data_IF_509201476968
#
_entry.id   IF_509201476968
#
_cell.length_a   1.000
_cell.length_b   1.000
_cell.length_c   1.000
_cell.angle_alpha   90.00
_cell.angle_beta   90.00
_cell.angle_gamma   90.00
#
_symmetry.space_group_name_H-M   'P 1'
#
loop_
_entity.id
_entity.type
_entity.pdbx_description
1 polymer ?
#
# COMPACT_ATOMS: atom_id res chain seq x y z
N UNK A 1 -14.49 -60.70 44.25
CA UNK A 1 -13.74 -58.74 44.17
C UNK A 1 -13.26 -58.37 42.99
N UNK A 2 -14.22 -57.70 42.38
CA UNK A 2 -14.36 -57.13 40.97
C UNK A 2 -13.50 -55.34 41.11
N UNK A 3 -12.24 -55.15 40.56
CA UNK A 3 -11.71 -54.55 40.36
C UNK A 3 -12.17 -53.47 39.34
N UNK A 4 -12.95 -52.43 39.54
CA UNK A 4 -13.15 -51.24 38.86
C UNK A 4 -12.09 -50.65 38.67
N UNK A 5 -11.38 -50.58 37.71
CA UNK A 5 -10.42 -49.40 37.09
C UNK A 5 -11.13 -48.14 36.48
N UNK A 6 -11.14 -47.23 37.00
CA UNK A 6 -11.36 -45.56 36.68
C UNK A 6 -10.57 -45.78 35.55
N UNK A 7 -10.82 -45.08 33.99
CA UNK A 7 -10.54 -45.06 32.45
C UNK A 7 -10.38 -43.73 32.69
N UNK A 8 -9.40 -42.40 33.31
CA UNK A 8 -9.45 -41.28 33.48
C UNK A 8 -9.31 -40.74 31.91
N UNK A 9 -10.27 -40.52 31.38
CA UNK A 9 -10.30 -39.48 30.42
C UNK A 9 -9.56 -38.44 30.23
N UNK A 10 -8.40 -37.73 29.90
CA UNK A 10 -7.84 -36.39 30.30
C UNK A 10 -8.50 -35.72 28.97
N UNK A 11 -9.42 -34.98 29.08
CA UNK A 11 -9.44 -34.25 27.38
C UNK A 11 -8.52 -33.06 27.67
N UNK A 12 -7.35 -32.80 26.72
CA UNK A 12 -6.65 -32.14 26.75
C UNK A 12 -7.33 -30.84 26.08
N UNK A 13 -8.03 -29.96 26.12
CA UNK A 13 -8.74 -28.88 24.92
C UNK A 13 -7.58 -27.99 24.96
N UNK A 14 -7.21 -28.23 23.57
CA UNK A 14 -6.25 -27.46 23.15
C UNK A 14 -6.40 -26.29 22.48
N UNK A 15 -6.45 -25.12 23.30
CA UNK A 15 -6.74 -23.37 22.81
C UNK A 15 -5.99 -23.30 21.44
N UNK A 16 -6.64 -23.34 20.35
CA UNK A 16 -5.56 -22.99 19.59
C UNK A 16 -6.09 -21.63 19.16
N UNK A 17 -5.36 -20.41 19.61
CA UNK A 17 -5.47 -18.86 19.32
C UNK A 17 -5.49 -18.75 18.40
N UNK A 18 -6.40 -19.01 17.17
CA UNK A 18 -5.70 -18.38 15.95
C UNK A 18 -6.14 -16.90 16.05
N UNK A 19 -5.22 -16.05 15.72
CA UNK A 19 -5.66 -14.49 15.23
C UNK A 19 -6.40 -14.63 14.68
N UNK A 20 -7.19 -13.68 14.29
CA UNK A 20 -8.27 -13.49 13.22
C UNK A 20 -7.51 -12.54 12.50
N UNK A 21 -7.25 -11.49 12.64
CA UNK A 21 -6.61 -10.64 12.40
C UNK A 21 -5.49 -10.11 10.95
N UNK A 22 -4.20 -11.43 11.01
CA UNK A 22 -3.65 -11.45 10.09
C UNK A 22 -4.19 -12.11 8.75
N UNK A 23 -5.23 -13.05 8.77
CA UNK A 23 -5.84 -13.80 8.18
C UNK A 23 -6.76 -12.58 7.42
N UNK A 24 -8.01 -11.58 7.81
CA UNK A 24 -8.60 -10.70 7.57
C UNK A 24 -7.77 -9.81 6.37
N UNK A 25 -6.72 -9.21 7.11
CA UNK A 25 -6.11 -8.33 6.36
C UNK A 25 -5.48 -8.79 4.85
N UNK A 26 -4.97 -10.46 4.83
CA UNK A 26 -4.60 -10.77 3.59
C UNK A 26 -5.99 -11.11 3.17
N UNK A 27 -7.11 -11.13 3.16
CA UNK A 27 -8.29 -11.08 2.35
C UNK A 27 -8.46 -9.72 1.65
N UNK A 28 -8.74 -8.95 2.19
CA UNK A 28 -8.49 -7.35 1.93
C UNK A 28 -7.64 -6.63 1.03
N UNK A 29 -6.31 -7.34 1.34
CA UNK A 29 -5.42 -6.47 0.10
C UNK A 29 -5.17 -7.75 -1.23
N UNK A 30 -5.79 -8.87 -1.39
CA UNK A 30 -6.46 -9.69 -2.32
C UNK A 30 -7.45 -9.30 -3.22
N UNK A 31 -8.22 -8.66 -2.76
CA UNK A 31 -9.35 -7.91 -3.15
C UNK A 31 -9.52 -6.54 -3.34
N UNK A 32 -8.33 -6.25 -3.43
CA UNK A 32 -8.18 -4.75 -3.77
C UNK A 32 -8.30 -4.45 -5.27
N UNK A 33 -9.40 -3.99 -5.73
CA UNK A 33 -9.12 -3.43 -7.55
C UNK A 33 -7.81 -2.45 -7.46
N UNK A 34 -6.83 -3.31 -8.60
CA UNK A 34 -5.62 -2.08 -8.76
C UNK A 34 -5.75 -1.93 -10.59
N UNK A 35 -6.66 -1.24 -10.94
CA UNK A 35 -7.08 -0.74 -11.77
C UNK A 35 -6.45 0.53 -11.71
N UNK A 36 -5.84 1.16 -13.09
CA UNK A 36 -5.37 2.38 -13.10
C UNK A 36 -6.25 3.06 -14.55
N UNK A 37 -7.14 3.67 -14.16
CA UNK A 37 -8.28 4.34 -15.17
C UNK A 37 -7.16 5.42 -16.07
N UNK A 38 -6.93 5.89 -15.91
CA UNK A 38 -6.28 6.86 -17.08
C UNK A 38 -4.63 7.08 -16.47
N UNK A 39 -3.93 7.03 -17.64
CA UNK A 39 -2.46 7.23 -16.95
C UNK A 39 -1.95 8.39 -18.09
N UNK A 40 -0.72 9.42 -17.79
CA UNK A 40 -0.40 10.09 -18.76
C UNK A 40 0.72 9.73 -19.43
N UNK A 41 1.03 10.36 -20.78
CA UNK A 41 2.73 10.08 -21.29
C UNK A 41 3.57 9.97 -20.88
N UNK A 42 4.62 8.89 -20.30
CA UNK A 42 5.45 8.84 -19.66
C UNK A 42 6.80 9.35 -20.46
N UNK A 43 7.78 9.79 -20.00
CA UNK A 43 9.34 9.84 -20.63
C UNK A 43 9.99 8.58 -20.08
N UNK A 44 9.77 7.78 -19.22
CA UNK A 44 10.96 6.76 -18.47
C UNK A 44 10.12 5.70 -18.29
N UNK A 45 10.72 4.64 -18.06
CA UNK A 45 9.86 3.22 -17.93
C UNK A 45 9.49 3.23 -16.06
N UNK A 46 7.97 3.49 -16.43
CA UNK A 46 7.08 3.71 -15.59
C UNK A 46 7.64 2.55 -14.42
N UNK A 47 7.09 3.03 -12.75
CA UNK A 47 7.45 2.48 -11.46
C UNK A 47 6.16 2.73 -10.85
N UNK A 48 4.88 1.87 -10.52
CA UNK A 48 4.18 1.78 -9.86
C UNK A 48 3.51 1.66 -8.50
N UNK A 49 3.35 2.26 -7.65
CA UNK A 49 2.80 2.41 -6.33
C UNK A 49 1.53 2.35 -5.80
N UNK A 50 0.83 1.44 -5.19
CA UNK A 50 -1.00 1.36 -4.75
C UNK A 50 -0.54 2.26 -3.27
N UNK A 51 -0.93 3.24 -2.75
CA UNK A 51 -1.16 3.13 -1.25
C UNK A 51 -2.73 3.04 -1.06
N UNK A 52 -2.87 2.14 0.17
CA UNK A 52 -4.32 1.54 0.32
C UNK A 52 -4.42 2.38 1.75
N UNK A 53 -5.44 3.21 1.68
CA UNK A 53 -5.95 4.11 3.40
C UNK A 53 -7.31 3.68 3.87
N UNK A 54 -7.75 3.54 5.25
CA UNK A 54 -8.31 2.75 5.64
C UNK A 54 -8.50 1.64 6.01
N UNK A 55 -9.19 0.79 7.02
CA UNK A 55 -9.21 -0.57 7.83
C UNK A 55 -9.85 -1.28 6.34
N UNK A 56 -10.97 -0.38 5.50
CA UNK A 56 -11.48 -1.00 4.52
C UNK A 56 -10.85 -1.33 3.10
N UNK A 57 -9.82 -0.64 2.89
CA UNK A 57 -9.05 -0.49 1.63
C UNK A 57 -9.65 0.80 0.97
N UNK A 58 -10.78 1.84 1.82
CA UNK A 58 -11.36 2.10 1.00
C UNK A 58 -11.01 3.34 -0.44
N UNK A 59 -9.80 4.03 0.32
CA UNK A 59 -8.94 5.00 -0.33
C UNK A 59 -7.82 4.49 -1.19
N UNK A 60 -7.70 4.35 -2.53
CA UNK A 60 -6.57 4.01 -3.11
C UNK A 60 -5.89 5.22 -3.57
N UNK A 61 -4.64 5.03 -3.74
CA UNK A 61 -3.84 6.41 -4.19
C UNK A 61 -2.97 5.85 -5.25
N UNK A 62 -3.15 5.75 -6.31
CA UNK A 62 -1.73 6.03 -7.34
C UNK A 62 -0.83 6.81 -7.18
N UNK A 63 0.64 6.17 -7.09
CA UNK A 63 1.69 6.95 -7.80
C UNK A 63 2.56 5.76 -8.57
N UNK A 64 2.94 7.09 -9.67
CA UNK A 64 3.82 6.33 -10.59
C UNK A 64 5.24 7.20 -10.51
N UNK A 65 6.44 6.33 -10.70
CA UNK A 65 7.46 7.01 -10.63
C UNK A 65 7.60 7.19 -11.91
N UNK A 66 8.33 8.50 -12.83
CA UNK A 66 8.72 8.62 -14.31
C UNK A 66 10.05 9.34 -14.44
N UNK A 67 11.18 8.41 -14.28
CA UNK A 67 12.63 9.11 -14.54
C UNK A 67 12.81 9.47 -12.59
N UNK A 68 12.40 11.07 -12.90
CA UNK A 68 12.65 11.66 -11.74
C UNK A 68 11.70 12.83 -11.76
N UNK A 69 10.58 12.05 -11.57
CA UNK A 69 8.78 12.89 -12.04
C UNK A 69 7.77 11.69 -11.39
N UNK A 70 6.93 12.73 -10.11
CA UNK A 70 6.02 11.65 -9.52
C UNK A 70 4.95 12.37 -9.86
N UNK A 71 3.91 11.16 -10.26
CA UNK A 71 2.85 11.14 -10.40
C UNK A 71 1.63 11.00 -9.35
N UNK A 72 0.95 11.77 -8.90
CA UNK A 72 -0.05 11.13 -7.62
C UNK A 72 -1.31 11.39 -8.06
N UNK A 73 -2.09 10.58 -7.87
CA UNK A 73 -3.54 10.03 -8.10
C UNK A 73 -3.91 10.81 -6.46
N UNK A 74 -3.96 12.18 -6.45
CA UNK A 74 -4.40 13.50 -5.42
C UNK A 74 -5.91 13.21 -4.97
N UNK A 75 -7.15 12.77 -5.89
CA UNK A 75 -8.28 12.92 -5.58
C UNK A 75 -8.59 11.06 -5.83
N UNK A 76 -7.87 10.30 -5.60
CA UNK A 76 -8.19 8.77 -5.22
C UNK A 76 -9.22 8.40 -6.75
N UNK A 77 -9.22 9.17 -8.07
CA UNK A 77 -10.69 8.16 -8.81
C UNK A 77 -9.77 7.43 -9.78
N UNK A 78 -8.26 7.30 -10.18
CA UNK A 78 -7.39 6.53 -10.73
C UNK A 78 -7.38 7.00 -11.85
N UNK A 79 -7.44 8.15 -12.01
CA UNK A 79 -6.86 9.18 -13.27
C UNK A 79 -5.86 10.15 -13.02
N UNK A 80 -4.87 9.57 -13.26
CA UNK A 80 -3.41 10.69 -13.13
C UNK A 80 -2.93 11.65 -13.87
N UNK A 81 -4.21 12.06 -14.72
CA UNK A 81 -4.01 13.06 -15.39
C UNK A 81 -4.92 14.46 -15.35
N UNK A 82 -5.49 14.33 -14.10
CA UNK A 82 -6.47 15.69 -13.82
C UNK A 82 -6.04 15.95 -12.26
N UNK A 83 -5.19 15.41 -12.00
CA UNK A 83 -4.23 15.68 -10.78
C UNK A 83 -3.22 16.49 -10.85
N UNK A 84 -3.06 17.50 -12.40
CA UNK A 84 -2.34 18.81 -12.53
C UNK A 84 -1.02 17.61 -12.06
N UNK A 85 0.23 19.19 -12.84
CA UNK A 85 1.54 18.54 -12.92
C UNK A 85 2.61 16.90 -12.68
N UNK A 86 3.19 16.53 -12.81
CA UNK A 86 3.86 15.68 -11.88
C UNK A 86 5.38 16.35 -10.74
N UNK A 87 4.76 15.86 -9.72
CA UNK A 87 6.00 16.29 -8.70
C UNK A 87 7.20 16.32 -9.32
N UNK A 88 8.10 17.01 -9.04
CA UNK A 88 9.62 17.20 -9.14
C UNK A 88 10.38 16.94 -7.83
N UNK A 89 11.37 16.22 -7.55
CA UNK A 89 11.57 15.74 -6.63
C UNK A 89 12.62 16.95 -5.96
N UNK A 90 11.92 16.97 -4.72
CA UNK A 90 13.26 18.23 -3.35
C UNK A 90 14.24 17.96 -3.33
N UNK A 91 14.81 16.74 -2.89
CA UNK A 91 16.18 16.62 -3.04
C UNK A 91 16.71 15.65 -3.66
N UNK A 92 17.84 15.76 -4.75
CA UNK A 92 18.35 14.16 -5.29
C UNK A 92 19.42 13.93 -4.66
N UNK A 93 19.45 12.60 -4.28
CA UNK A 93 20.78 12.31 -3.73
C UNK A 93 21.55 10.90 -4.21
N UNK A 94 22.47 11.20 -4.77
CA UNK A 94 23.52 9.81 -5.24
C UNK A 94 24.35 8.87 -3.98
N UNK A 95 23.37 7.69 -3.97
CA UNK A 95 23.37 6.69 -2.99
C UNK A 95 24.82 5.68 -3.05
N UNK A 96 25.33 6.45 -3.88
CA UNK A 96 26.58 5.14 -4.56
C UNK A 96 26.16 4.15 -5.10
N UNK A 97 26.73 3.46 -6.33
CA UNK A 97 27.06 2.48 -7.07
C UNK A 97 27.84 1.65 -6.70
N UNK A 98 26.43 -0.30 -6.58
CA UNK A 98 27.12 -1.23 -6.56
C UNK A 98 28.28 -2.09 -7.06
N UNK A 99 28.30 -1.14 -8.40
CA UNK A 99 28.85 -1.50 -9.28
C UNK A 99 29.64 -0.49 -10.23
N UNK A 100 30.68 -0.21 -10.70
CA UNK A 100 30.95 0.61 -11.42
C UNK A 100 29.44 0.96 -13.05
N UNK A 101 29.37 1.92 -12.87
CA UNK A 101 28.08 2.48 -14.02
C UNK A 101 26.98 1.83 -13.60
N UNK A 102 26.27 1.48 -12.42
CA UNK A 102 25.19 1.15 -12.00
C UNK A 102 24.85 2.16 -10.60
N UNK A 103 24.45 3.24 -10.54
CA UNK A 103 24.33 4.53 -9.98
C UNK A 103 22.80 4.48 -9.17
N UNK A 104 23.02 5.02 -7.93
CA UNK A 104 21.45 4.66 -7.31
C UNK A 104 21.38 5.97 -7.15
N UNK A 105 20.01 6.12 -7.10
CA UNK A 105 19.46 7.76 -7.14
C UNK A 105 18.67 7.55 -6.09
N UNK A 106 18.44 8.38 -4.99
CA UNK A 106 17.49 8.71 -4.12
C UNK A 106 16.47 9.99 -4.15
N UNK A 107 15.53 9.49 -4.49
CA UNK A 107 14.56 10.85 -4.87
C UNK A 107 13.52 11.31 -3.71
N UNK A 108 13.89 12.62 -3.12
CA UNK A 108 12.70 13.11 -2.43
C UNK A 108 11.58 13.88 -2.49
N UNK A 109 10.59 12.99 -2.56
CA UNK A 109 9.11 14.02 -2.88
C UNK A 109 8.69 14.70 -1.87
N UNK A 110 8.24 15.82 -1.85
CA UNK A 110 7.35 16.43 -1.18
C UNK A 110 5.59 16.55 -1.84
N UNK A 111 5.13 15.47 -0.62
CA UNK A 111 3.68 15.51 -1.20
C UNK A 111 2.94 16.87 -0.81
N UNK A 112 1.86 17.23 -1.67
CA UNK A 112 0.54 18.11 -1.41
C UNK A 112 -0.21 17.34 -0.49
N UNK A 113 -1.40 17.45 0.20
CA UNK A 113 -2.72 16.99 0.48
C UNK A 113 -3.08 15.94 -0.56
N UNK A 114 -3.45 14.62 -0.20
CA UNK A 114 -4.38 13.70 -0.80
C UNK A 114 -5.69 14.16 -0.09
N UNK A 115 -6.78 14.63 -1.01
CA UNK A 115 -7.91 14.97 -1.09
C UNK A 115 -8.84 14.17 -1.94
N UNK A 116 -9.09 12.61 -1.23
CA UNK A 116 -9.99 11.65 -1.97
C UNK A 116 -11.28 12.58 -2.29
N UNK A 117 -12.21 12.22 -3.21
CA UNK A 117 -13.19 12.42 -4.30
C UNK A 117 -14.76 12.17 -3.07
N UNK A 118 -14.59 11.01 -3.09
CA UNK A 118 -15.79 10.09 -2.11
C UNK A 118 -15.11 10.27 -0.59
N UNK A 119 -14.33 11.17 0.28
CA UNK A 119 -13.39 11.23 1.19
C UNK A 119 -14.37 11.65 2.06
N UNK A 120 -14.42 11.46 3.26
CA UNK A 120 -15.13 12.40 4.54
C UNK A 120 -14.63 13.80 4.45
N UNK A 121 -15.04 14.92 4.66
CA UNK A 121 -14.36 16.48 4.65
C UNK A 121 -12.95 16.27 5.47
N UNK A 122 -12.02 17.20 5.22
CA UNK A 122 -10.80 17.21 6.24
C UNK A 122 -11.26 17.28 7.53
N UNK A 123 -10.97 16.98 8.23
CA UNK A 123 -11.33 17.62 9.67
C UNK A 123 -10.21 18.30 10.30
N UNK A 124 -10.66 19.91 10.45
CA UNK A 124 -9.80 20.78 11.27
C UNK A 124 -9.10 20.35 12.40
N UNK A 125 -7.97 20.55 12.27
CA UNK A 125 -7.37 20.08 13.60
C UNK A 125 -6.97 21.14 14.54
#
# INVERSE_FOLDING_TARGET
MKTHRLLSVLVTIGYLAILPDALAQTNVLAKIDRTLVKEPKYEATPKYSLLVLGSSGGVKVWMVEDGRRLFVDKNANGDLTDDGPPIQPSNVRNIGALKPGNDRWDFNYLLDAITPADGPPPHPF
#
